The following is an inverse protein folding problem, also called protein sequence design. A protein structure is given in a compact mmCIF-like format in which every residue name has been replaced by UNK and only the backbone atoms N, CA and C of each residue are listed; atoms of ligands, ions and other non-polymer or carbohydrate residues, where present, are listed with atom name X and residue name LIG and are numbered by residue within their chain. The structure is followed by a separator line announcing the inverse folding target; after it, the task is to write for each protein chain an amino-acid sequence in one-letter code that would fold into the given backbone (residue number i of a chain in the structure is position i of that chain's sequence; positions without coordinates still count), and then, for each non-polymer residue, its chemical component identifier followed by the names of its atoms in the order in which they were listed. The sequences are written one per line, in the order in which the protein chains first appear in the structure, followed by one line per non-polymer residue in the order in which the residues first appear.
data_IF_964493486679
#
_entry.id   IF_964493486679
#
_cell.length_a   1.000
_cell.length_b   1.000
_cell.length_c   1.000
_cell.angle_alpha   90.00
_cell.angle_beta   90.00
_cell.angle_gamma   90.00
#
_symmetry.space_group_name_H-M   'P 1'
#
loop_
_entity.id
_entity.type
_entity.pdbx_description
1 polymer ?
#
# COMPACT_ATOMS: atom_id res chain seq x y z
N UNK A 1 -4.44 43.57 19.61
CA UNK A 1 -4.89 42.86 18.61
C UNK A 1 -4.32 41.99 17.97
N UNK A 2 -2.57 41.84 17.62
CA UNK A 2 -1.49 41.07 17.28
C UNK A 2 -1.74 39.65 18.51
N UNK A 3 -1.99 40.02 20.09
CA UNK A 3 -2.15 38.95 20.59
C UNK A 3 -3.73 37.75 20.46
N UNK A 4 -4.74 38.37 20.16
CA UNK A 4 -5.59 38.40 19.78
C UNK A 4 -6.20 37.32 18.30
N UNK A 5 -5.25 37.69 17.64
CA UNK A 5 -5.30 37.30 16.09
C UNK A 5 -4.29 35.83 16.24
N UNK A 6 -3.50 35.95 17.23
CA UNK A 6 -2.45 34.91 17.27
C UNK A 6 -3.39 33.94 18.30
N UNK A 7 -3.86 33.93 19.21
CA UNK A 7 -4.89 33.35 19.87
C UNK A 7 -5.85 32.16 19.02
N UNK A 8 -6.47 33.57 17.81
CA UNK A 8 -7.18 33.17 17.60
C UNK A 8 -7.04 32.16 15.89
N UNK A 9 -5.67 32.32 15.83
CA UNK A 9 -5.32 31.77 14.73
C UNK A 9 -4.48 29.93 15.15
N UNK A 10 -4.06 30.25 16.69
CA UNK A 10 -3.72 28.82 17.17
C UNK A 10 -4.94 28.19 17.41
N UNK A 11 -6.21 28.06 17.47
CA UNK A 11 -7.56 27.69 18.43
C UNK A 11 -7.63 27.21 16.54
N UNK A 12 -8.00 27.83 15.56
CA UNK A 12 -7.87 27.39 14.29
C UNK A 12 -7.03 26.21 13.83
N UNK A 13 -5.76 26.02 14.07
CA UNK A 13 -4.86 24.89 13.90
C UNK A 13 -5.68 23.65 15.02
N UNK A 14 -5.32 24.04 16.21
CA UNK A 14 -5.26 23.04 17.29
C UNK A 14 -6.00 22.53 17.42
N UNK A 15 -7.80 23.21 17.07
CA UNK A 15 -8.97 21.85 16.63
C UNK A 15 -9.18 21.26 15.70
N UNK A 16 -8.43 21.27 14.47
CA UNK A 16 -8.49 20.51 13.61
C UNK A 16 -7.46 19.40 14.07
N UNK A 17 -6.31 19.92 14.55
CA UNK A 17 -5.36 18.74 14.25
C UNK A 17 -5.38 17.48 16.11
N UNK A 18 -6.23 18.21 17.34
CA UNK A 18 -7.11 17.72 17.81
C UNK A 18 -8.05 16.70 17.48
N UNK A 19 -8.60 17.19 16.49
CA UNK A 19 -9.70 16.26 15.83
C UNK A 19 -8.93 15.19 15.25
N UNK A 20 -8.13 15.03 14.02
CA UNK A 20 -7.12 14.17 13.19
C UNK A 20 -7.04 13.23 14.20
N UNK A 21 -6.05 13.87 15.47
CA UNK A 21 -5.41 13.10 16.24
C UNK A 21 -6.31 11.90 17.51
N UNK A 22 -7.37 12.32 17.54
CA UNK A 22 -8.56 11.72 17.92
C UNK A 22 -8.94 10.63 17.19
N UNK A 23 -9.39 11.30 15.76
CA UNK A 23 -9.85 10.29 14.69
C UNK A 23 -8.69 8.69 14.48
N UNK A 24 -7.76 9.74 14.61
CA UNK A 24 -6.60 8.63 13.93
C UNK A 24 -6.40 7.28 15.11
N UNK A 25 -6.15 7.65 16.53
CA UNK A 25 -6.57 7.10 17.84
C UNK A 25 -8.19 5.85 17.45
N UNK A 26 -8.99 6.75 17.59
CA UNK A 26 -10.06 5.84 17.42
C UNK A 26 -10.24 4.83 16.24
N UNK A 27 -9.42 5.02 14.88
CA UNK A 27 -9.56 4.22 13.70
C UNK A 27 -8.57 3.32 13.81
N UNK A 28 -7.70 3.39 15.04
CA UNK A 28 -6.24 1.86 15.21
C UNK A 28 -6.80 0.24 15.49
N UNK A 29 -8.21 0.70 16.04
CA UNK A 29 -8.87 -1.00 16.25
C UNK A 29 -9.82 -0.89 15.16
N UNK A 30 -9.90 -0.17 14.00
CA UNK A 30 -11.47 -0.27 12.89
C UNK A 30 -11.03 -1.62 12.30
N UNK A 31 -12.06 -2.44 11.70
CA UNK A 31 -11.78 -3.53 10.71
C UNK A 31 -11.40 -3.09 9.45
N UNK A 32 -10.11 -2.82 9.40
CA UNK A 32 -9.34 -2.60 8.53
C UNK A 32 -9.54 -0.49 7.71
N UNK A 33 -8.57 -0.29 6.88
CA UNK A 33 -8.50 0.89 6.78
C UNK A 33 -9.25 1.69 6.42
N UNK A 34 -9.85 3.14 6.77
CA UNK A 34 -10.40 4.48 5.97
C UNK A 34 -9.13 5.12 4.89
N UNK A 35 -9.94 5.71 3.97
CA UNK A 35 -9.45 6.44 2.99
C UNK A 35 -8.34 7.40 3.75
N UNK A 36 -8.32 8.06 4.66
CA UNK A 36 -7.66 9.30 5.58
C UNK A 36 -6.71 8.18 6.50
N UNK A 37 -6.98 7.26 7.07
CA UNK A 37 -6.50 6.65 8.39
C UNK A 37 -6.36 4.73 8.54
N UNK A 38 -4.30 4.50 8.72
CA UNK A 38 -4.77 2.72 8.97
C UNK A 38 -5.74 2.39 9.91
N UNK A 39 -6.35 1.44 9.87
CA UNK A 39 -6.99 0.62 10.83
C UNK A 39 -6.17 -0.60 11.51
N UNK A 40 -7.12 -0.98 12.19
CA UNK A 40 -6.44 -2.25 13.19
C UNK A 40 -6.43 -3.81 11.72
N UNK A 41 -6.78 -4.54 12.95
CA UNK A 41 -7.13 -6.27 12.15
C UNK A 41 -8.15 -5.69 11.43
N UNK A 42 -7.85 -6.96 9.96
CA UNK A 42 -8.83 -6.95 9.44
C UNK A 42 -9.93 -8.45 9.63
N UNK A 43 -10.58 -8.13 10.19
CA UNK A 43 -11.69 -9.53 10.88
C UNK A 43 -13.16 -9.88 10.13
N UNK A 44 -13.14 -9.06 9.03
CA UNK A 44 -14.46 -9.44 8.50
C UNK A 44 -14.19 -9.98 6.78
N UNK A 45 -15.23 -10.58 6.16
CA UNK A 45 -14.56 -11.19 5.19
C UNK A 45 -13.86 -12.57 5.32
N UNK A 46 -14.15 -13.40 4.07
CA UNK A 46 -14.34 -14.78 4.07
C UNK A 46 -13.29 -15.43 3.69
N UNK A 47 -11.92 -15.57 4.62
CA UNK A 47 -11.15 -16.02 4.69
C UNK A 47 -10.78 -17.17 3.62
N UNK A 48 -9.54 -17.23 2.28
CA UNK A 48 -9.71 -17.63 1.14
C UNK A 48 -8.75 -19.01 1.50
N UNK A 49 -9.13 -19.85 1.04
CA UNK A 49 -8.62 -21.01 1.81
C UNK A 49 -8.33 -22.34 0.21
N UNK A 50 -8.70 -21.98 -0.89
CA UNK A 50 -8.56 -22.59 -1.65
C UNK A 50 -7.14 -22.22 -2.57
N UNK A 51 -7.28 -23.00 -3.70
CA UNK A 51 -6.08 -22.60 -4.74
C UNK A 51 -6.09 -21.28 -5.38
N UNK A 52 -4.59 -20.26 -5.78
CA UNK A 52 -4.39 -18.94 -6.19
C UNK A 52 -5.42 -18.71 -7.25
N UNK A 53 -6.39 -17.86 -6.89
CA UNK A 53 -6.94 -17.15 -7.64
C UNK A 53 -6.40 -16.71 -9.34
N UNK A 54 -7.26 -16.44 -10.34
CA UNK A 54 -6.67 -15.29 -11.36
C UNK A 54 -6.84 -13.93 -11.47
N UNK A 55 -5.68 -13.80 -10.72
CA UNK A 55 -5.47 -12.08 -10.12
C UNK A 55 -6.01 -11.21 -10.84
N UNK A 56 -6.43 -11.51 -12.21
CA UNK A 56 -7.18 -10.08 -13.69
C UNK A 56 -8.26 -9.75 -13.70
N UNK A 57 -9.06 -10.33 -12.40
CA UNK A 57 -10.01 -9.21 -12.26
C UNK A 57 -9.69 -8.10 -11.52
N UNK A 58 -8.46 -8.00 -10.97
CA UNK A 58 -7.75 -6.48 -9.84
C UNK A 58 -7.28 -5.52 -10.69
N UNK A 59 -7.53 -5.77 -12.23
CA UNK A 59 -7.29 -4.77 -13.02
C UNK A 59 -8.50 -3.98 -13.05
N UNK A 60 -9.28 -3.89 -12.86
CA UNK A 60 -10.44 -2.81 -12.96
C UNK A 60 -10.00 -2.13 -11.31
N UNK A 61 -9.56 -2.95 -10.05
CA UNK A 61 -9.71 -2.63 -8.86
C UNK A 61 -8.47 -1.78 -8.40
N UNK A 62 -8.54 -0.38 -8.57
CA UNK A 62 -7.78 0.44 -7.91
C UNK A 62 -6.86 0.37 -6.75
N UNK A 63 -7.55 0.39 -5.76
CA UNK A 63 -7.09 0.22 -4.37
C UNK A 63 -7.54 -1.54 -3.60
N UNK A 64 -6.76 -1.77 -2.86
CA UNK A 64 -7.61 -2.91 -1.69
C UNK A 64 -6.50 -2.60 -0.42
N UNK A 65 -7.32 -3.40 0.51
CA UNK A 65 -6.81 -3.62 1.88
C UNK A 65 -5.63 -4.20 2.31
N UNK A 66 -4.44 -3.62 2.80
CA UNK A 66 -3.21 -4.32 2.96
C UNK A 66 -3.45 -4.43 4.99
N UNK A 67 -3.04 -5.12 5.11
CA UNK A 67 -2.83 -6.00 7.14
C UNK A 67 -1.29 -5.83 6.82
N UNK A 68 -0.72 -5.26 7.60
CA UNK A 68 0.41 -5.78 7.78
C UNK A 68 0.47 -6.22 9.35
N UNK A 69 1.21 -7.86 9.90
CA UNK A 69 0.63 -8.63 10.79
C UNK A 69 1.54 -7.85 12.29
N UNK A 70 2.76 -7.48 11.80
CA UNK A 70 3.75 -7.21 12.78
C UNK A 70 4.22 -5.44 12.33
N UNK A 71 4.39 -4.45 12.60
CA UNK A 71 2.76 -4.53 14.13
C UNK A 71 1.85 -4.34 13.00
N UNK A 72 0.63 -4.70 13.73
CA UNK A 72 -0.30 -4.62 13.07
C UNK A 72 -0.88 -3.32 13.13
N UNK A 73 -1.26 -3.31 11.66
CA UNK A 73 -1.89 -1.87 11.12
C UNK A 73 -2.30 -2.20 9.70
N UNK A 74 -3.61 -1.55 9.42
CA UNK A 74 -4.11 -2.17 7.72
C UNK A 74 -4.05 -0.69 7.06
N UNK A 75 -3.72 -0.77 5.38
CA UNK A 75 -3.63 0.64 4.55
C UNK A 75 -4.18 0.13 3.65
N UNK A 76 -4.85 1.20 2.58
CA UNK A 76 -4.88 1.02 1.37
C UNK A 76 -3.74 0.59 0.71
N UNK A 77 -3.72 0.34 -0.45
CA UNK A 77 -2.71 0.29 -1.47
C UNK A 77 -3.58 -0.03 -2.61
N UNK A 78 -2.14 0.54 -3.55
CA UNK A 78 -2.21 0.13 -5.14
C UNK A 78 -1.68 -1.60 -5.46
N UNK A 79 -3.02 -1.98 -6.46
CA UNK A 79 -2.61 -3.59 -6.75
C UNK A 79 -2.26 -3.71 -8.16
N UNK A 80 -0.87 -4.69 -8.57
CA UNK A 80 -1.08 -4.52 -9.61
C UNK A 80 -0.84 -5.99 -10.23
N UNK A 81 -1.76 -6.52 -11.57
CA UNK A 81 -1.36 -7.93 -11.36
C UNK A 81 -0.51 -8.56 -12.79
N UNK A 82 0.78 -8.62 -12.41
CA UNK A 82 1.88 -8.94 -13.81
C UNK A 82 2.25 -10.66 -13.99
N UNK A 83 1.86 -11.33 -14.78
CA UNK A 83 2.22 -12.36 -15.35
C UNK A 83 1.63 -13.69 -14.04
N UNK A 84 -0.04 -13.40 -13.67
CA UNK A 84 -0.83 -14.25 -12.88
C UNK A 84 -0.21 -13.88 -11.55
N UNK A 85 0.52 -13.44 -11.02
CA UNK A 85 1.53 -13.07 -9.65
C UNK A 85 0.82 -11.01 -9.48
N UNK A 86 0.82 -11.52 -7.95
CA UNK A 86 0.16 -9.88 -7.56
C UNK A 86 1.40 -8.85 -6.44
N UNK A 87 0.94 -7.71 -7.07
CA UNK A 87 2.46 -7.06 -6.58
C UNK A 87 1.79 -5.56 -6.10
N UNK A 88 2.01 -5.23 -5.09
CA UNK A 88 2.26 -3.31 -4.43
C UNK A 88 3.06 -2.80 -4.80
N UNK A 89 3.25 -1.82 -4.76
CA UNK A 89 4.63 -0.73 -4.83
C UNK A 89 4.01 0.44 -3.53
N UNK A 90 5.20 0.85 -3.54
CA UNK A 90 5.53 2.05 -2.39
C UNK A 90 6.75 2.64 -3.14
N UNK A 91 6.25 4.24 -3.61
CA UNK A 91 7.00 5.20 -4.35
C UNK A 91 7.44 6.14 -3.54
N UNK A 92 8.30 7.07 -4.02
CA UNK A 92 9.34 7.73 -3.17
C UNK A 92 10.16 7.32 -1.68
N UNK A 93 10.66 6.67 -1.91
CA UNK A 93 11.23 5.37 -1.17
C UNK A 93 12.55 6.60 -0.48
N UNK A 94 12.87 7.20 -1.40
CA UNK A 94 14.39 7.71 -0.74
C UNK A 94 14.27 9.00 -0.61
N UNK A 95 12.61 9.46 -0.51
CA UNK A 95 12.66 11.44 -0.20
C UNK A 95 12.65 11.19 1.52
N UNK A 96 12.59 12.07 2.57
CA UNK A 96 12.71 12.05 3.49
C UNK A 96 11.08 11.81 3.73
N UNK A 97 10.00 12.09 3.05
CA UNK A 97 8.55 12.17 3.45
C UNK A 97 8.00 10.97 3.21
N UNK A 98 8.83 10.06 2.13
CA UNK A 98 8.18 8.92 1.82
C UNK A 98 8.82 7.57 2.95
N UNK A 99 9.93 7.98 3.71
CA UNK A 99 10.54 7.40 4.79
C UNK A 99 9.04 7.53 5.86
N UNK A 100 9.00 9.05 6.19
CA UNK A 100 8.22 8.84 7.21
C UNK A 100 6.57 8.55 6.73
N UNK A 101 6.04 8.11 5.91
CA UNK A 101 4.66 7.96 5.59
C UNK A 101 4.73 6.25 5.03
N UNK A 102 6.08 5.91 4.51
CA UNK A 102 6.06 4.37 4.18
C UNK A 102 7.19 3.55 4.92
N UNK A 103 6.69 3.87 6.27
CA UNK A 103 7.07 2.89 7.51
C UNK A 103 7.17 1.16 7.27
N UNK A 104 5.40 1.10 6.46
CA UNK A 104 5.41 -0.12 7.07
C UNK A 104 6.42 -0.95 5.66
N UNK A 105 6.64 -0.04 4.82
CA UNK A 105 7.35 -0.62 3.21
C UNK A 105 9.08 -1.49 4.28
N UNK A 106 9.38 -0.40 4.79
CA UNK A 106 10.94 -1.18 5.85
C UNK A 106 10.57 -2.33 6.23
N UNK A 107 9.58 -2.04 7.51
CA UNK A 107 8.87 -3.07 8.20
C UNK A 107 8.79 -4.16 7.59
N UNK A 108 8.12 -4.62 6.57
CA UNK A 108 8.04 -5.72 5.63
C UNK A 108 9.31 -6.06 4.72
N UNK A 109 10.29 -5.01 4.57
CA UNK A 109 11.65 -5.56 3.51
C UNK A 109 12.64 -6.26 4.72
N UNK A 110 11.97 -5.45 6.65
CA UNK A 110 13.39 -5.99 7.65
C UNK A 110 13.19 -7.45 8.10
N UNK A 111 12.02 -8.36 7.70
CA UNK A 111 11.31 -9.38 8.02
C UNK A 111 9.64 -9.58 8.73
N UNK A 112 9.27 -8.30 8.86
CA UNK A 112 7.78 -8.72 9.01
C UNK A 112 7.15 -8.84 8.03
N UNK A 113 6.80 -9.43 7.19
CA UNK A 113 6.58 -9.61 5.76
C UNK A 113 5.46 -10.35 5.80
N UNK A 114 5.07 -10.73 7.09
CA UNK A 114 3.49 -11.60 6.74
C UNK A 114 2.54 -10.32 7.13
N UNK A 115 1.39 -10.34 6.02
CA UNK A 115 0.13 -9.50 6.12
C UNK A 115 -1.09 -10.25 5.60
N UNK A 116 -2.59 -9.52 5.35
CA UNK A 116 -3.70 -10.23 4.91
C UNK A 116 -4.38 -8.91 3.66
N UNK A 117 -4.35 -9.55 2.51
CA UNK A 117 -4.85 -9.41 1.41
C UNK A 117 -5.98 -9.11 1.17
N UNK A 118 -7.28 -8.09 1.77
CA UNK A 118 -8.50 -7.95 1.49
C UNK A 118 -8.88 -7.51 0.09
N UNK A 119 -9.75 -7.99 -1.01
CA UNK A 119 -10.13 -7.83 -1.93
C UNK A 119 -11.47 -8.13 -2.10
N UNK A 120 -12.59 -7.61 -2.68
CA UNK A 120 -14.04 -7.74 -2.88
C UNK A 120 -14.69 -8.68 -1.73
N UNK A 121 -14.33 -8.08 -0.27
CA UNK A 121 -15.14 -9.26 1.25
C UNK A 121 -14.14 -10.19 1.98
N UNK A 122 -13.27 -10.98 0.58
CA UNK A 122 -12.20 -12.10 0.33
C UNK A 122 -11.08 -11.58 1.01
N UNK A 123 -10.77 -12.18 2.32
CA UNK A 123 -9.35 -11.83 2.59
C UNK A 123 -8.34 -13.26 2.21
N UNK A 124 -7.11 -12.71 1.82
CA UNK A 124 -5.93 -13.48 1.12
C UNK A 124 -4.85 -13.59 2.17
N UNK A 125 -4.19 -14.63 2.66
CA UNK A 125 -2.91 -14.13 3.57
C UNK A 125 -1.66 -14.66 2.88
N UNK A 126 -1.07 -13.60 2.88
CA UNK A 126 0.20 -13.27 2.00
C UNK A 126 1.55 -12.88 2.79
N UNK A 127 2.37 -13.27 2.23
CA UNK A 127 3.57 -13.04 2.70
C UNK A 127 4.49 -11.97 1.54
N UNK A 128 5.23 -10.44 1.95
CA UNK A 128 5.39 -9.43 1.28
C UNK A 128 6.95 -9.88 0.53
N UNK A 129 7.10 -10.17 -0.06
CA UNK A 129 8.47 -10.78 -1.03
C UNK A 129 8.81 -9.26 -1.87
N UNK A 130 10.13 -8.48 -0.94
CA UNK A 130 10.39 -7.55 -2.39
C UNK A 130 11.07 -8.03 -3.61
N UNK A 131 11.04 -7.61 -4.73
CA UNK A 131 11.41 -7.53 -5.99
C UNK A 131 12.50 -6.34 -5.83
N UNK A 132 13.19 -6.78 -6.09
CA UNK A 132 14.38 -5.13 -6.18
C UNK A 132 15.28 -5.25 -7.67
N UNK A 133 14.85 -6.50 -8.69
CA UNK A 133 15.42 -6.99 -9.93
C UNK A 133 14.67 -7.87 -10.85
N UNK A 134 14.95 -8.26 -12.06
CA UNK A 134 14.28 -9.37 -12.50
C UNK A 134 13.43 -8.95 -13.80
N UNK A 135 12.90 -10.15 -15.05
CA UNK A 135 12.48 -9.25 -15.85
C UNK A 135 10.96 -9.16 -15.62
N UNK A 136 10.37 -9.79 -14.58
CA UNK A 136 9.18 -9.14 -14.08
C UNK A 136 9.01 -8.00 -13.98
N UNK A 137 9.85 -7.42 -13.50
CA UNK A 137 10.00 -5.63 -13.33
C UNK A 137 9.21 -4.91 -14.79
N UNK A 138 9.11 -5.50 -16.10
CA UNK A 138 8.77 -4.68 -16.77
C UNK A 138 7.51 -5.10 -17.28
N UNK A 139 7.16 -5.89 -16.57
CA UNK A 139 5.55 -6.27 -16.52
C UNK A 139 4.94 -5.32 -15.88
N UNK A 140 5.47 -5.56 -14.32
CA UNK A 140 4.82 -4.66 -13.37
C UNK A 140 5.22 -3.09 -13.39
N UNK A 141 6.33 -2.74 -14.16
CA UNK A 141 6.26 -1.29 -14.91
C UNK A 141 4.95 -0.94 -15.76
N UNK A 142 4.86 -1.80 -17.25
CA UNK A 142 3.94 -1.66 -18.29
C UNK A 142 2.35 -1.44 -17.10
N UNK A 143 2.06 -2.20 -16.40
CA UNK A 143 0.81 -2.41 -15.99
C UNK A 143 0.64 -0.97 -14.78
N UNK A 144 1.61 -1.02 -14.44
CA UNK A 144 1.66 0.82 -13.18
C UNK A 144 1.68 1.94 -14.11
N UNK A 145 2.28 1.66 -15.20
CA UNK A 145 2.12 3.02 -16.49
C UNK A 145 0.60 3.05 -16.83
N UNK A 146 -0.04 2.25 -17.37
CA UNK A 146 -1.43 2.17 -18.12
C UNK A 146 -2.62 1.83 -17.00
N UNK A 147 -2.35 1.08 -15.37
CA UNK A 147 -3.49 1.29 -14.53
C UNK A 147 -3.56 2.87 -14.09
N UNK A 148 -2.16 3.19 -13.06
CA UNK A 148 -2.22 3.98 -12.38
C UNK A 148 -1.64 5.73 -13.26
N UNK A 149 -1.07 5.40 -14.50
CA UNK A 149 -0.33 6.56 -15.26
C UNK A 149 -1.51 7.17 -16.14
N UNK A 150 -2.58 6.38 -16.41
CA UNK A 150 -3.60 6.86 -17.27
C UNK A 150 -3.24 6.80 -18.80
N UNK A 151 -2.12 6.76 -18.81
CA UNK A 151 -1.86 6.12 -20.72
C UNK A 151 -2.28 4.46 -20.90
N UNK A 152 -2.99 5.02 -22.31
CA UNK A 152 -3.57 3.48 -23.17
C UNK A 152 -2.78 2.42 -23.10
N UNK A 153 -1.09 2.74 -23.43
CA UNK A 153 -0.23 1.70 -23.39
C UNK A 153 0.92 2.63 -22.92
N UNK A 154 2.36 1.40 -22.72
CA UNK A 154 3.83 2.08 -22.05
C UNK A 154 4.41 2.03 -23.24
N UNK A 155 5.11 2.83 -23.20
CA UNK A 155 6.07 2.87 -24.52
C UNK A 155 7.37 2.36 -24.13
N UNK A 156 7.85 1.43 -24.67
CA UNK A 156 9.56 0.60 -23.95
C UNK A 156 10.25 1.84 -23.16
N UNK A 157 10.66 3.11 -23.18
CA UNK A 157 11.45 4.20 -22.53
C UNK A 157 10.73 4.35 -21.15
N UNK A 158 9.58 4.59 -21.62
CA UNK A 158 8.66 4.61 -19.79
C UNK A 158 8.48 3.45 -19.19
N UNK A 159 8.56 2.33 -19.58
CA UNK A 159 8.90 0.52 -18.59
C UNK A 159 10.54 0.95 -18.28
N UNK A 160 11.41 1.15 -18.90
CA UNK A 160 12.98 0.98 -19.17
C UNK A 160 13.29 2.18 -17.47
N UNK A 161 12.50 3.01 -18.06
CA UNK A 161 12.52 4.33 -16.99
C UNK A 161 12.04 3.89 -15.29
N UNK A 162 10.81 3.53 -15.47
CA UNK A 162 9.91 2.82 -14.15
C UNK A 162 10.96 2.02 -13.49
N UNK A 163 11.31 0.65 -14.67
CA UNK A 163 12.42 -0.18 -13.90
C UNK A 163 13.50 0.35 -13.30
N UNK A 164 13.74 1.11 -13.95
CA UNK A 164 15.35 1.91 -13.72
C UNK A 164 15.17 2.58 -12.13
N UNK A 165 13.77 3.41 -11.67
CA UNK A 165 13.44 3.75 -10.76
C UNK A 165 13.19 2.76 -9.53
N UNK A 166 12.78 1.57 -9.88
CA UNK A 166 12.66 0.62 -9.11
C UNK A 166 13.39 0.14 -8.52
N UNK A 167 14.54 -0.44 -9.84
CA UNK A 167 16.24 -0.86 -9.54
C UNK A 167 16.80 0.02 -8.73
N UNK A 168 16.86 1.80 -8.62
CA UNK A 168 17.89 2.44 -7.75
C UNK A 168 16.93 2.40 -6.17
N UNK A 169 15.90 1.71 -6.28
CA UNK A 169 14.92 1.83 -4.81
C UNK A 169 14.63 3.02 -4.24
N UNK A 170 14.20 4.00 -5.54
CA UNK A 170 13.10 5.13 -5.62
C UNK A 170 11.83 4.57 -5.54
N UNK A 171 11.65 3.33 -5.77
CA UNK A 171 10.07 2.70 -5.64
C UNK A 171 10.50 1.46 -5.55
N UNK A 172 9.63 1.10 -4.21
CA UNK A 172 9.71 -0.81 -4.27
C UNK A 172 8.47 -1.36 -4.34
N UNK A 173 8.73 -2.72 -4.66
CA UNK A 173 7.86 -3.50 -5.40
C UNK A 173 7.99 -5.16 -4.19
N UNK A 174 6.97 -4.86 -4.02
CA UNK A 174 6.38 -6.26 -3.20
C UNK A 174 5.68 -7.56 -4.12
N UNK A 175 5.63 -8.50 -4.24
CA UNK A 175 5.23 -9.52 -4.47
C UNK A 175 4.22 -10.02 -3.47
N UNK A 176 2.82 -10.19 -3.32
CA UNK A 176 2.09 -10.89 -2.39
C UNK A 176 1.83 -12.13 -2.68
N UNK A 177 2.90 -12.97 -1.84
CA UNK A 177 3.23 -14.60 -2.31
C UNK A 177 2.20 -15.47 -1.14
N UNK A 178 1.34 -16.19 -1.95
CA UNK A 178 0.25 -16.56 -0.86
C UNK A 178 1.24 -17.58 0.24
N UNK A 179 0.66 -17.59 1.69
CA UNK A 179 0.88 -18.31 2.92
C UNK A 179 -0.25 -18.50 2.98
N UNK A 180 0.43 -20.43 3.43
CA UNK A 180 -0.26 -20.72 4.60
C UNK A 180 -1.21 -20.23 6.19
N UNK A 181 -1.93 -20.50 6.67
CA UNK A 181 -3.02 -20.49 7.68
C UNK A 181 -2.32 -21.42 8.44
N UNK A 182 -1.99 -21.38 9.19
CA UNK A 182 -1.56 -22.79 9.94
C UNK A 182 -2.27 -22.97 11.60
#
# INVERSE_FOLDING_TARGET
MKKIVLQVLGILILIPAVGMATLRVEHRNADGPSILFPGGEMTTGRLHTGPEPDWSFTDDIRVVDLQLNDPMASRLIYVLESDGRLFIISGYMTTMLGKLWKEWAFEADEGNNQGVLRVDGTRYPRSLVRIKEGDILDGVAAKLITKYGGAPNASAEAIAGTRASIEAGQSWVFELVPREVN
#
